data_IF_229162647187
#
_entry.id   IF_229162647187
#
_cell.length_a   1.000
_cell.length_b   1.000
_cell.length_c   1.000
_cell.angle_alpha   90.00
_cell.angle_beta   90.00
_cell.angle_gamma   90.00
#
_symmetry.space_group_name_H-M   'P 1'
#
loop_
_entity.id
_entity.type
_entity.pdbx_description
1 polymer ?
#
# COMPACT_ATOMS: atom_id res chain seq x y z
N UNK A 1 -17.45 -8.59 -8.36
CA UNK A 1 -16.32 -8.09 -8.04
C UNK A 1 -14.99 -8.83 -8.48
N UNK A 2 -14.90 -10.22 -8.54
CA UNK A 2 -13.78 -11.67 -8.51
C UNK A 2 -13.09 -11.03 -9.59
N UNK A 3 -13.32 -10.49 -10.60
CA UNK A 3 -12.88 -10.05 -12.28
C UNK A 3 -11.86 -9.27 -12.08
N UNK A 4 -11.96 -8.08 -10.66
CA UNK A 4 -11.33 -6.91 -10.77
C UNK A 4 -10.12 -7.64 -9.59
N UNK A 5 -9.62 -8.54 -9.20
CA UNK A 5 -8.99 -9.11 -8.51
C UNK A 5 -7.51 -9.45 -9.49
N UNK A 6 -6.69 -8.58 -9.16
CA UNK A 6 -5.51 -8.55 -10.06
C UNK A 6 -5.32 -8.23 -10.74
N UNK A 7 -6.58 -7.22 -11.52
CA UNK A 7 -6.12 -6.21 -12.56
C UNK A 7 -5.54 -5.33 -12.63
N UNK A 8 -5.22 -5.10 -13.62
CA UNK A 8 -3.62 -4.17 -13.80
C UNK A 8 -4.33 -2.84 -13.50
N UNK A 9 -5.20 -2.42 -14.19
CA UNK A 9 -5.72 -1.53 -14.03
C UNK A 9 -6.52 -0.67 -12.81
N UNK A 10 -6.56 -1.70 -12.04
CA UNK A 10 -7.39 -1.39 -10.62
C UNK A 10 -6.05 -1.33 -9.94
N UNK A 11 -5.00 -2.33 -9.88
CA UNK A 11 -3.55 -2.46 -9.18
C UNK A 11 -3.27 -0.61 -9.51
N UNK A 12 -2.60 -0.68 -10.76
CA UNK A 12 -2.49 1.02 -10.98
C UNK A 12 -2.93 2.38 -10.29
N UNK A 13 -4.02 1.87 -10.21
CA UNK A 13 -4.78 3.21 -9.63
C UNK A 13 -4.56 3.13 -8.29
N UNK A 14 -4.87 1.86 -7.59
CA UNK A 14 -4.49 1.78 -6.20
C UNK A 14 -2.86 2.01 -5.86
N UNK A 15 -2.07 2.12 -6.60
CA UNK A 15 -0.92 2.11 -6.36
C UNK A 15 -0.61 3.76 -6.39
N UNK A 16 -1.29 4.53 -6.98
CA UNK A 16 -1.55 5.56 -7.03
C UNK A 16 -2.33 6.17 -5.93
N UNK A 17 -3.19 5.71 -5.33
CA UNK A 17 -4.30 6.13 -4.32
C UNK A 17 -3.02 5.57 -3.27
N UNK A 18 -2.42 5.04 -2.49
CA UNK A 18 -1.55 4.99 -1.71
C UNK A 18 -0.87 5.78 -2.05
N UNK A 19 0.31 6.31 -2.89
CA UNK A 19 1.06 7.04 -3.81
C UNK A 19 0.97 8.82 -2.90
N UNK A 20 -0.35 8.94 -3.15
CA UNK A 20 -1.21 10.12 -2.75
C UNK A 20 -1.54 9.99 -1.55
N UNK A 21 -1.68 8.91 -1.05
CA UNK A 21 -2.37 8.89 0.58
C UNK A 21 -0.96 9.04 1.51
N UNK A 22 0.27 8.47 0.92
CA UNK A 22 1.91 9.03 1.55
C UNK A 22 1.65 9.92 1.60
N UNK A 23 1.89 10.64 0.77
CA UNK A 23 1.99 12.09 0.52
C UNK A 23 1.27 13.38 1.23
N UNK A 24 -0.07 12.76 1.35
CA UNK A 24 -1.26 13.36 2.18
C UNK A 24 -0.67 12.83 4.52
N UNK A 25 -0.11 11.94 4.26
CA UNK A 25 0.33 11.56 5.88
C UNK A 25 1.46 12.67 6.20
N UNK A 26 2.71 12.28 5.35
CA UNK A 26 4.15 13.53 5.05
C UNK A 26 3.49 14.57 5.30
N UNK A 27 2.76 15.12 4.92
CA UNK A 27 1.98 16.58 4.57
C UNK A 27 1.68 17.02 6.29
N UNK A 28 1.06 16.15 6.85
CA UNK A 28 0.21 15.97 7.90
C UNK A 28 1.26 16.17 9.33
N UNK A 29 2.00 15.34 8.97
CA UNK A 29 3.17 15.12 9.89
C UNK A 29 4.36 16.03 9.74
N UNK A 30 4.76 16.72 8.73
CA UNK A 30 5.53 18.37 8.73
C UNK A 30 4.85 18.95 9.50
N UNK A 31 3.76 19.40 9.67
CA UNK A 31 3.38 20.07 10.60
C UNK A 31 2.34 20.43 11.87
N UNK A 32 2.35 18.74 12.22
CA UNK A 32 1.30 18.57 13.54
C UNK A 32 2.83 17.16 14.20
N UNK A 33 4.10 16.74 13.65
CA UNK A 33 5.24 16.08 14.22
C UNK A 33 4.58 14.41 13.84
N UNK A 34 5.48 13.60 14.00
CA UNK A 34 4.93 12.27 13.38
C UNK A 34 4.29 11.71 14.63
N UNK A 35 3.60 10.57 13.88
CA UNK A 35 2.74 9.04 15.43
C UNK A 35 3.08 8.23 14.98
N UNK A 36 3.49 7.37 15.48
CA UNK A 36 3.94 6.32 16.32
C UNK A 36 2.73 5.34 16.51
N UNK A 37 2.42 4.73 15.52
CA UNK A 37 1.54 3.60 16.12
C UNK A 37 1.91 2.29 15.37
N UNK A 38 1.68 1.13 15.91
CA UNK A 38 2.03 -0.29 15.19
C UNK A 38 1.36 -0.21 13.72
N UNK A 39 1.50 -0.84 12.53
CA UNK A 39 1.49 -1.49 11.49
C UNK A 39 -0.01 -2.36 11.56
N UNK A 40 -0.96 -1.79 11.30
CA UNK A 40 -2.12 -3.10 11.63
C UNK A 40 -1.90 -4.17 10.31
N UNK A 41 -0.84 -3.76 9.33
CA UNK A 41 -0.53 -4.95 8.18
C UNK A 41 0.96 -5.91 8.73
N UNK A 42 1.91 -5.05 9.18
CA UNK A 42 3.51 -5.32 9.52
C UNK A 42 3.37 -5.56 11.06
N UNK A 43 2.63 -5.68 12.12
CA UNK A 43 2.41 -5.62 13.33
C UNK A 43 3.72 -5.36 13.95
N UNK A 44 5.00 -6.03 13.84
CA UNK A 44 6.20 -5.93 13.71
C UNK A 44 6.59 -4.37 13.85
N UNK A 45 6.42 -3.42 12.72
CA UNK A 45 6.87 -2.20 12.36
C UNK A 45 6.36 -1.34 12.57
N UNK A 46 6.36 -0.11 12.82
CA UNK A 46 5.15 1.16 13.29
C UNK A 46 5.08 1.77 11.88
N UNK A 47 3.69 1.72 11.45
CA UNK A 47 2.88 2.50 10.20
C UNK A 47 3.82 3.43 9.69
N UNK A 48 3.79 4.56 10.53
CA UNK A 48 4.96 5.92 10.02
C UNK A 48 6.57 5.39 9.27
N UNK A 49 6.87 4.09 9.72
CA UNK A 49 8.01 3.95 9.21
C UNK A 49 8.31 3.04 8.06
N UNK A 50 6.78 2.82 7.80
CA UNK A 50 7.55 1.77 6.56
C UNK A 50 7.49 2.15 5.22
N UNK A 51 8.71 1.60 5.10
CA UNK A 51 9.34 2.27 2.97
C UNK A 51 8.10 1.77 2.26
N UNK A 52 7.29 2.92 1.87
CA UNK A 52 6.61 2.47 0.85
C UNK A 52 6.89 2.56 -0.65
N UNK A 53 8.06 3.08 -0.69
CA UNK A 53 8.71 2.87 -1.90
C UNK A 53 9.21 1.19 -2.07
N UNK A 54 9.61 0.72 -1.46
CA UNK A 54 9.70 -0.53 -1.48
C UNK A 54 8.84 -1.52 -1.25
N UNK A 55 7.98 -1.32 -0.67
CA UNK A 55 6.31 -1.99 -0.84
C UNK A 55 6.10 -1.67 -1.96
N UNK A 56 5.63 -0.62 -2.63
CA UNK A 56 5.06 -0.38 -3.81
C UNK A 56 5.70 -1.38 -4.86
N UNK A 57 7.22 -1.08 -5.18
CA UNK A 57 8.11 -2.05 -5.72
C UNK A 57 8.04 -3.45 -5.97
N UNK A 58 7.92 -3.98 -4.89
CA UNK A 58 7.67 -5.45 -4.39
C UNK A 58 6.18 -5.99 -5.07
N UNK A 59 5.03 -5.16 -4.55
CA UNK A 59 3.80 -5.46 -4.31
C UNK A 59 3.10 -4.86 -5.97
N UNK A 60 3.78 -5.28 -7.30
CA UNK A 60 3.04 -5.48 -8.41
C UNK A 60 2.21 -5.90 -8.96
N UNK A 61 1.78 -5.69 -10.37
CA UNK A 61 1.24 -6.55 -11.00
C UNK A 61 2.39 -7.60 -12.12
N UNK A 62 1.88 -8.88 -11.77
CA UNK A 62 3.02 -9.70 -12.63
C UNK A 62 2.44 -10.62 -13.59
N UNK A 63 2.12 -10.33 -14.31
CA UNK A 63 2.20 -11.31 -15.72
C UNK A 63 2.31 -12.55 -16.36
N UNK A 64 1.63 -13.27 -15.95
CA UNK A 64 1.36 -15.05 -15.66
C UNK A 64 1.55 -15.07 -14.87
N UNK A 65 1.63 -14.59 -13.20
CA UNK A 65 1.74 -15.08 -12.05
C UNK A 65 0.76 -14.32 -11.48
N UNK A 66 -1.01 -15.29 -11.25
CA UNK A 66 -2.17 -14.94 -10.90
C UNK A 66 -1.91 -14.78 -9.55
N UNK A 67 -1.57 -15.69 -9.02
CA UNK A 67 -1.53 -15.80 -7.20
C UNK A 67 -0.87 -14.90 -6.90
N UNK A 68 0.48 -14.18 -7.31
CA UNK A 68 1.26 -12.91 -6.76
C UNK A 68 0.56 -11.99 -7.03
N UNK A 69 -0.11 -11.60 -7.93
CA UNK A 69 -0.80 -10.59 -8.50
C UNK A 69 -2.35 -10.39 -7.59
N UNK A 70 -2.97 -11.02 -7.30
CA UNK A 70 -3.75 -11.49 -6.49
C UNK A 70 -3.72 -11.17 -5.06
N UNK A 71 -2.26 -11.72 -4.39
CA UNK A 71 -1.84 -11.64 -3.28
C UNK A 71 -1.16 -10.00 -3.19
N UNK A 72 -0.51 -9.71 -4.33
CA UNK A 72 -0.15 -7.83 -4.07
C UNK A 72 -1.30 -7.02 -4.03
N UNK A 73 -2.17 -7.35 -5.28
CA UNK A 73 -3.65 -6.73 -5.19
C UNK A 73 -4.19 -6.58 -3.79
N UNK A 74 -4.37 -7.51 -2.36
CA UNK A 74 -5.10 -7.47 -1.69
C UNK A 74 -3.90 -6.94 -0.53
N UNK A 75 -2.54 -6.95 -0.89
CA UNK A 75 -1.95 -5.89 0.42
C UNK A 75 -1.89 -4.80 0.29
N UNK A 76 -1.95 -4.21 -1.23
CA UNK A 76 -2.14 -3.14 -1.46
C UNK A 76 -3.78 -2.15 -1.05
N UNK A 77 -4.36 -3.46 -0.77
CA UNK A 77 -6.04 -2.93 -0.29
C UNK A 77 -5.51 -2.92 1.63
N UNK A 78 -4.85 -3.61 1.65
CA UNK A 78 -4.65 -3.87 2.78
C UNK A 78 -3.31 -2.57 3.89
N UNK A 79 -2.24 -2.13 2.77
CA UNK A 79 -2.02 -1.14 3.17
C UNK A 79 -2.55 0.56 3.00
N UNK A 80 -3.91 0.26 2.41
CA UNK A 80 -4.63 1.64 2.35
C UNK A 80 -5.67 1.93 4.02
N UNK A 81 -5.67 0.62 4.61
CA UNK A 81 -6.35 0.49 6.22
C UNK A 81 -5.10 0.59 7.06
N UNK A 82 -3.81 0.63 6.54
CA UNK A 82 -2.76 0.94 7.95
C UNK A 82 -2.37 2.14 7.43
N UNK A 83 -2.45 2.89 6.41
CA UNK A 83 -2.65 4.45 6.81
C UNK A 83 -3.35 5.13 6.79
#
# INVERSE_FOLDING_TARGET
MAHLLGSQSCMDSLRKDLTDLQGAIVDVFSHAGPVRFPSWKFPDRVACDLDMVALLEHYDHVPGDPEFTQLSHAVLLELVIDR
#
